data_IF_988978271167
#
_entry.id   IF_988978271167
#
_cell.length_a   1.000
_cell.length_b   1.000
_cell.length_c   1.000
_cell.angle_alpha   90.00
_cell.angle_beta   90.00
_cell.angle_gamma   90.00
#
_symmetry.space_group_name_H-M   'P 1'
#
loop_
_entity.id
_entity.type
_entity.pdbx_description
1 polymer ?
#
# COMPACT_ATOMS: atom_id res chain seq x y z
N UNK A 1 -37.67 4.80 -24.37
CA UNK A 1 -36.85 4.99 -24.29
C UNK A 1 -36.36 3.84 -25.64
N UNK A 2 -35.75 3.72 -26.35
CA UNK A 2 -34.83 2.48 -27.15
C UNK A 2 -34.16 1.30 -26.47
N UNK A 3 -35.07 0.47 -26.30
CA UNK A 3 -33.78 -0.61 -25.71
C UNK A 3 -32.93 -1.30 -25.54
N UNK A 4 -32.85 -0.91 -27.34
CA UNK A 4 -30.97 -1.24 -27.56
C UNK A 4 -30.30 -0.19 -27.17
N UNK A 5 -31.02 1.24 -27.06
CA UNK A 5 -30.34 2.34 -26.64
C UNK A 5 -29.20 2.07 -25.20
N UNK A 6 -30.25 1.65 -24.21
CA UNK A 6 -30.10 1.32 -22.81
C UNK A 6 -28.92 0.06 -22.58
N UNK A 7 -29.76 -1.59 -22.88
CA UNK A 7 -28.74 -2.68 -23.45
C UNK A 7 -27.32 -1.70 -23.93
N UNK A 8 -26.97 -1.15 -25.07
CA UNK A 8 -25.53 -0.92 -25.19
C UNK A 8 -25.13 0.33 -24.44
N UNK A 9 -25.99 1.10 -23.53
CA UNK A 9 -25.00 1.80 -22.13
C UNK A 9 -24.68 1.48 -21.43
N UNK A 10 -25.58 0.02 -20.87
CA UNK A 10 -25.23 -1.01 -19.73
C UNK A 10 -24.19 -1.83 -19.96
N UNK A 11 -23.86 -2.14 -21.65
CA UNK A 11 -22.39 -3.28 -21.69
C UNK A 11 -21.62 -1.64 -21.36
N UNK A 12 -21.62 -1.01 -22.03
CA UNK A 12 -20.36 0.11 -21.81
C UNK A 12 -20.30 0.45 -20.31
N UNK A 13 -21.19 0.31 -19.48
CA UNK A 13 -20.35 0.56 -18.20
C UNK A 13 -20.15 -1.04 -17.73
N UNK A 14 -20.92 -1.92 -17.72
CA UNK A 14 -19.96 -2.95 -17.54
C UNK A 14 -18.63 -2.62 -18.06
N UNK A 15 -18.35 -2.50 -18.89
CA UNK A 15 -16.70 -2.73 -19.27
C UNK A 15 -15.70 -2.14 -19.11
N UNK A 16 -16.37 -0.74 -18.28
CA UNK A 16 -15.83 0.41 -17.62
C UNK A 16 -15.11 -0.26 -16.04
N UNK A 17 -16.53 -1.10 -15.33
CA UNK A 17 -16.28 -1.80 -14.30
C UNK A 17 -14.95 -2.88 -14.42
N UNK A 18 -15.09 -3.69 -15.51
CA UNK A 18 -14.15 -4.47 -15.31
C UNK A 18 -12.67 -3.96 -15.92
N UNK A 19 -12.73 -2.98 -16.67
CA UNK A 19 -11.32 -2.67 -16.65
C UNK A 19 -11.09 -1.93 -15.17
N UNK A 20 -11.63 -1.25 -14.54
CA UNK A 20 -11.70 -0.81 -13.45
C UNK A 20 -11.33 -1.90 -12.29
N UNK A 21 -11.80 -3.16 -12.19
CA UNK A 21 -11.49 -4.13 -11.74
C UNK A 21 -10.02 -4.49 -11.47
N UNK A 22 -10.19 -5.09 -13.31
CA UNK A 22 -8.76 -5.75 -13.48
C UNK A 22 -7.78 -4.47 -13.52
N UNK A 23 -7.25 -3.43 -13.16
CA UNK A 23 -6.23 -1.93 -13.06
C UNK A 23 -6.63 -2.12 -11.47
N UNK A 24 -7.42 -2.37 -10.43
CA UNK A 24 -6.65 -2.56 -8.93
C UNK A 24 -6.47 -3.95 -8.83
N UNK A 25 -6.95 -5.15 -9.35
CA UNK A 25 -6.37 -6.45 -9.39
C UNK A 25 -4.58 -6.00 -9.64
N UNK A 26 -4.02 -5.33 -10.72
CA UNK A 26 -2.79 -5.19 -11.38
C UNK A 26 -2.00 -4.48 -10.03
N UNK A 27 -2.65 -3.75 -9.49
CA UNK A 27 -2.03 -2.60 -8.55
C UNK A 27 -2.05 -2.83 -6.76
N UNK A 28 -3.21 -4.40 -6.99
CA UNK A 28 -3.08 -5.24 -5.46
C UNK A 28 -1.59 -6.38 -5.44
N UNK A 29 -1.41 -6.06 -6.55
CA UNK A 29 -0.65 -7.30 -6.51
C UNK A 29 1.51 -6.41 -6.39
N UNK A 30 1.17 -5.15 -7.29
CA UNK A 30 2.35 -4.29 -7.26
C UNK A 30 2.76 -4.12 -6.12
N UNK A 31 1.47 -3.62 -4.49
CA UNK A 31 1.69 -3.44 -3.64
C UNK A 31 2.21 -4.70 -2.66
N UNK A 32 2.01 -5.11 -3.39
CA UNK A 32 1.94 -6.83 -2.43
C UNK A 32 3.72 -6.98 -2.68
N UNK A 33 4.11 -7.01 -4.05
CA UNK A 33 5.37 -7.00 -4.29
C UNK A 33 6.19 -5.87 -3.96
N UNK A 34 5.81 -4.93 -3.70
CA UNK A 34 6.59 -3.80 -3.09
C UNK A 34 6.87 -3.73 -1.38
N UNK A 35 5.79 -4.88 -1.08
CA UNK A 35 5.90 -4.90 0.45
C UNK A 35 6.71 -6.00 1.10
N UNK A 36 6.62 -7.13 -0.34
CA UNK A 36 7.42 -8.08 -0.41
C UNK A 36 9.09 -7.97 -0.18
N UNK A 37 9.18 -7.08 -1.17
CA UNK A 37 10.47 -6.26 -1.64
C UNK A 37 11.65 -5.70 -0.13
N UNK A 38 10.39 -4.89 0.39
CA UNK A 38 10.73 -4.07 1.72
C UNK A 38 11.22 -4.93 2.62
N UNK A 39 9.64 -5.68 2.86
CA UNK A 39 10.43 -6.99 3.97
C UNK A 39 11.46 -7.93 3.48
N UNK A 40 11.56 -8.27 2.30
CA UNK A 40 13.19 -9.07 2.60
C UNK A 40 14.19 -8.40 2.36
N UNK A 41 14.46 -7.31 2.11
CA UNK A 41 15.51 -6.30 1.86
C UNK A 41 15.82 -5.40 3.96
N UNK A 42 14.58 -5.55 4.67
CA UNK A 42 14.25 -4.78 5.55
C UNK A 42 15.43 -4.67 6.70
N UNK A 43 16.51 -5.67 6.96
CA UNK A 43 17.41 -6.45 8.04
C UNK A 43 18.69 -5.31 7.10
N UNK A 44 18.71 -4.78 5.66
CA UNK A 44 19.79 -4.37 5.30
C UNK A 44 19.49 -2.89 4.75
N UNK A 45 18.42 -2.22 5.68
CA UNK A 45 18.06 -0.67 5.26
C UNK A 45 18.72 -0.07 6.36
N UNK A 46 19.01 1.41 5.93
CA UNK A 46 19.85 2.19 6.80
C UNK A 46 19.08 3.18 7.00
N UNK A 47 19.40 4.05 7.83
CA UNK A 47 18.81 5.81 8.35
C UNK A 47 19.21 6.10 7.05
N UNK A 48 20.25 6.44 6.19
CA UNK A 48 20.35 7.08 5.02
C UNK A 48 19.35 6.88 4.01
N UNK A 49 18.84 5.12 4.30
CA UNK A 49 18.36 4.61 2.87
C UNK A 49 17.02 5.61 3.40
N UNK A 50 16.73 5.21 4.14
CA UNK A 50 15.20 5.53 4.85
C UNK A 50 15.31 7.43 4.41
N UNK A 51 16.24 7.88 4.64
CA UNK A 51 16.10 9.26 4.20
C UNK A 51 16.03 9.98 2.77
N UNK A 52 16.56 8.84 1.96
CA UNK A 52 16.26 9.49 0.82
C UNK A 52 15.05 8.92 -0.32
N UNK A 53 14.21 8.36 0.86
CA UNK A 53 13.00 7.45 0.33
C UNK A 53 11.59 7.85 1.00
N UNK A 54 11.90 8.31 2.41
CA UNK A 54 10.93 8.65 3.03
C UNK A 54 9.64 9.44 2.67
N UNK A 55 10.21 10.69 2.21
CA UNK A 55 9.57 11.85 1.59
C UNK A 55 8.26 10.74 0.23
N UNK A 56 9.25 10.28 -0.80
CA UNK A 56 8.23 9.09 -2.25
C UNK A 56 7.85 8.29 -1.20
N UNK A 57 7.62 8.19 -0.14
CA UNK A 57 6.89 6.86 0.50
C UNK A 57 5.86 7.17 0.94
N UNK A 58 5.82 8.42 1.79
CA UNK A 58 4.85 9.05 2.47
C UNK A 58 3.61 9.78 0.84
N UNK A 59 4.86 10.13 0.44
CA UNK A 59 4.01 10.70 -1.19
C UNK A 59 2.59 9.46 -1.72
N UNK A 60 3.43 8.19 -1.63
CA UNK A 60 2.86 6.84 -2.54
C UNK A 60 1.72 6.41 -1.67
N UNK A 61 1.57 6.51 -0.04
CA UNK A 61 0.67 5.77 1.04
C UNK A 61 -0.35 7.22 0.31
N UNK A 62 -0.13 8.20 0.37
CA UNK A 62 -1.18 9.47 0.57
C UNK A 62 -2.13 9.03 -1.04
N UNK A 63 -1.62 8.70 -1.65
CA UNK A 63 -1.80 9.08 -2.91
C UNK A 63 -3.28 7.47 -3.19
N UNK A 64 -2.11 6.61 -2.45
CA UNK A 64 -2.64 5.40 -2.47
C UNK A 64 -4.49 5.42 -1.67
N UNK A 65 -4.19 6.12 -0.39
CA UNK A 65 -5.70 6.75 0.03
C UNK A 65 -6.41 7.48 -0.81
N UNK A 66 -5.56 8.14 -1.35
CA UNK A 66 -6.42 8.80 -2.29
C UNK A 66 -7.36 8.42 -3.09
N UNK A 67 -6.91 7.07 -4.17
CA UNK A 67 -7.33 6.15 -4.94
C UNK A 67 -8.41 5.46 -4.15
N UNK A 68 -7.97 4.79 -3.14
CA UNK A 68 -9.32 4.20 -2.59
C UNK A 68 -10.08 4.76 -2.24
N UNK A 69 -10.41 5.89 -1.44
CA UNK A 69 -11.23 6.65 -1.13
C UNK A 69 -12.19 7.16 -2.35
N UNK A 70 -11.62 7.56 -3.39
CA UNK A 70 -12.38 8.27 -5.14
C UNK A 70 -13.03 6.78 -5.39
N UNK A 71 -12.30 5.54 -4.94
CA UNK A 71 -13.01 4.36 -5.54
C UNK A 71 -14.14 3.57 -4.50
N UNK A 72 -13.66 3.85 -3.55
CA UNK A 72 -14.77 3.57 -2.38
C UNK A 72 -16.19 4.15 -2.24
N UNK A 73 -15.84 5.81 -2.84
CA UNK A 73 -16.89 6.72 -2.74
C UNK A 73 -17.73 6.75 -4.35
N UNK A 74 -17.09 5.63 -5.51
CA UNK A 74 -17.85 5.74 -6.52
C UNK A 74 -19.42 4.92 -6.76
N UNK A 75 -19.70 5.00 -8.29
CA UNK A 75 -20.87 4.44 -8.13
C UNK A 75 -21.01 2.55 -8.52
N UNK A 76 -19.61 2.70 -8.84
CA UNK A 76 -18.90 1.04 -9.19
C UNK A 76 -18.40 0.48 -8.38
N UNK A 77 -18.64 0.88 -6.84
CA UNK A 77 -18.07 0.52 -5.77
C UNK A 77 -19.04 -1.05 -5.45
N UNK A 78 -19.47 -1.36 -6.06
CA UNK A 78 -20.28 -2.87 -5.42
C UNK A 78 -19.68 -3.57 -6.04
N UNK A 79 -19.71 -3.28 -7.61
CA UNK A 79 -18.29 -4.18 -8.57
C UNK A 79 -17.47 -4.39 -8.30
N UNK A 80 -16.63 -3.62 -7.44
CA UNK A 80 -15.54 -3.65 -7.15
C UNK A 80 -14.76 -3.59 -6.09
N UNK A 81 -15.96 -4.23 -4.85
CA UNK A 81 -15.87 -4.25 -3.58
C UNK A 81 -14.83 -4.89 -2.90
N UNK A 82 -14.55 -5.90 -2.71
CA UNK A 82 -13.78 -7.18 -2.95
C UNK A 82 -12.27 -6.55 -2.94
N UNK A 83 -12.01 -6.03 -4.52
CA UNK A 83 -10.51 -6.24 -5.08
C UNK A 83 -9.74 -4.72 -4.11
N UNK A 84 -11.18 -3.96 -3.90
CA UNK A 84 -10.32 -2.56 -3.03
C UNK A 84 -10.65 -2.87 -1.22
N UNK A 85 -11.02 -3.97 -0.83
CA UNK A 85 -11.16 -4.10 0.59
C UNK A 85 -9.38 -5.45 0.30
N UNK A 86 -8.72 -5.72 -0.49
CA UNK A 86 -7.67 -6.14 -0.66
C UNK A 86 -6.81 -4.94 -1.04
N UNK A 87 -7.06 -3.71 -1.64
CA UNK A 87 -6.48 -2.89 -1.80
C UNK A 87 -6.14 -1.87 -0.49
N UNK A 88 -7.30 -1.96 0.43
CA UNK A 88 -7.00 -1.14 1.43
C UNK A 88 -6.04 -1.64 2.17
N UNK A 89 -6.03 -3.16 2.61
CA UNK A 89 -5.46 -3.92 2.84
C UNK A 89 -3.48 -4.10 2.73
N UNK A 90 -3.45 -3.60 1.94
CA UNK A 90 -2.29 -3.71 1.48
C UNK A 90 -1.57 -2.28 1.56
N UNK A 91 -2.73 -1.45 1.30
CA UNK A 91 -1.66 0.16 1.99
C UNK A 91 -1.70 0.00 3.26
N UNK A 92 -2.88 -0.71 4.01
CA UNK A 92 -2.60 -0.31 5.73
C UNK A 92 -1.50 -1.38 5.82
N UNK A 93 -0.87 -2.56 5.14
CA UNK A 93 0.56 -2.94 5.47
C UNK A 93 1.87 -2.70 4.94
N UNK A 94 1.47 -1.34 3.90
CA UNK A 94 2.73 -0.62 3.61
C UNK A 94 2.97 0.06 4.83
N UNK A 95 1.24 0.61 5.27
CA UNK A 95 1.99 1.22 6.50
C UNK A 95 2.56 1.43 7.68
N UNK A 96 2.47 0.14 8.20
CA UNK A 96 3.02 -0.60 9.09
C UNK A 96 4.42 -1.21 8.87
N UNK A 97 4.43 -1.46 7.86
CA UNK A 97 6.50 -1.89 7.39
C UNK A 97 7.22 -0.22 7.58
N UNK A 98 6.42 0.40 6.56
CA UNK A 98 6.97 1.93 6.86
C UNK A 98 7.16 2.51 8.16
N UNK A 99 6.18 2.56 9.41
CA UNK A 99 6.23 2.72 10.57
C UNK A 99 7.15 2.24 11.14
N UNK A 100 7.56 0.54 10.93
CA UNK A 100 8.84 -0.58 11.22
C UNK A 100 9.69 -0.09 11.06
N UNK A 101 10.20 0.70 9.50
CA UNK A 101 11.45 0.97 9.35
C UNK A 101 12.12 2.30 10.11
N UNK A 102 10.81 3.16 10.07
CA UNK A 102 10.47 4.26 11.23
C UNK A 102 11.56 4.19 12.55
N UNK A 103 10.69 3.13 13.04
CA UNK A 103 11.31 2.69 14.58
C UNK A 103 12.68 1.64 14.71
N UNK A 104 12.69 1.02 14.36
CA UNK A 104 13.67 -0.07 14.03
C UNK A 104 14.96 0.30 13.34
N UNK A 105 15.03 0.42 12.23
CA UNK A 105 16.31 1.45 11.64
C UNK A 105 16.59 2.67 11.89
N UNK A 106 15.58 3.75 11.86
CA UNK A 106 16.06 4.98 12.62
C UNK A 106 16.08 5.56 13.94
N UNK A 107 15.00 5.00 14.86
CA UNK A 107 15.12 5.56 16.26
C UNK A 107 15.19 4.90 16.86
N UNK A 108 15.02 3.37 17.12
CA UNK A 108 15.58 2.67 18.07
C UNK A 108 17.31 2.78 18.36
N UNK A 109 17.95 2.18 16.92
CA UNK A 109 19.79 2.35 17.24
C UNK A 109 20.46 3.96 17.52
N UNK A 110 19.07 4.66 18.21
CA UNK A 110 19.79 6.30 18.42
C UNK A 110 19.58 6.16 20.30
N UNK A 111 18.60 5.38 20.86
CA UNK A 111 18.23 5.18 22.14
C UNK A 111 19.11 4.28 22.99
N UNK A 112 19.72 4.90 23.99
CA UNK A 112 20.22 4.55 24.74
C UNK A 112 20.36 2.94 25.73
N UNK A 113 19.12 3.47 25.76
CA UNK A 113 18.98 1.95 26.47
C UNK A 113 18.78 0.61 25.73
N UNK A 114 18.58 0.41 24.96
CA UNK A 114 18.04 0.06 23.55
C UNK A 114 18.98 -0.52 23.04
N UNK A 115 20.46 0.33 22.79
CA UNK A 115 22.35 0.25 22.62
C UNK A 115 22.54 -0.62 23.93
N UNK A 116 22.79 -0.45 25.22
CA UNK A 116 23.14 -0.90 26.10
C UNK A 116 22.71 -2.12 26.38
N UNK A 117 21.02 -2.70 26.20
CA UNK A 117 20.67 -3.88 25.90
C UNK A 117 20.85 -4.81 25.01
N UNK A 118 21.23 -4.52 23.86
CA UNK A 118 21.98 -5.01 22.65
C UNK A 118 23.36 -5.40 22.97
N UNK A 119 24.17 -4.51 23.74
CA UNK A 119 25.27 -4.61 24.20
C UNK A 119 25.34 -5.67 24.98
N UNK A 120 24.12 -5.80 26.23
CA UNK A 120 24.80 -6.84 27.14
C UNK A 120 23.91 -8.82 26.42
N UNK A 121 22.82 -8.58 25.53
CA UNK A 121 22.79 -9.68 24.66
C UNK A 121 23.74 -9.95 23.55
N UNK A 122 24.97 -9.29 23.32
CA UNK A 122 26.23 -10.15 21.98
C UNK A 122 27.56 -9.93 23.12
N UNK A 123 27.08 -9.93 24.59
CA UNK A 123 28.55 -10.13 25.75
C UNK A 123 28.09 -11.64 26.24
N UNK A 124 26.88 -12.33 26.22
CA UNK A 124 26.61 -13.19 26.18
C UNK A 124 26.75 -14.27 25.37
#
# INVERSE_FOLDING_TARGET
MNKKAIDKAIDTYLDIILDIQKNIRSLNKSIAELYDLIHDNFSQLTKEDYSQIADMYKKLIRNLIGLYTTYRTSHFYSGIKTDLKNFKNGIDDLQEIGNDIRVFIVSLPQNNDYRNLVGLINSL
#
